data_IF_436405447434
#
_entry.id   IF_436405447434
#
_cell.length_a   1.000
_cell.length_b   1.000
_cell.length_c   1.000
_cell.angle_alpha   90.00
_cell.angle_beta   90.00
_cell.angle_gamma   90.00
#
_symmetry.space_group_name_H-M   'P 1'
#
loop_
_entity.id
_entity.type
_entity.pdbx_description
1 polymer ?
#
# COMPACT_ATOMS: atom_id res chain seq x y z
N UNK A 1 12.80 -27.75 -34.68
CA UNK A 1 11.81 -27.87 -33.26
C UNK A 1 11.91 -27.40 -32.25
N UNK A 2 11.51 -26.27 -31.42
CA UNK A 2 11.67 -25.68 -30.53
C UNK A 2 12.19 -26.30 -29.45
N UNK A 3 13.13 -25.78 -28.34
CA UNK A 3 14.23 -25.97 -27.82
C UNK A 3 13.13 -26.39 -26.10
N UNK A 4 11.68 -25.38 -26.36
CA UNK A 4 10.84 -26.17 -25.04
C UNK A 4 10.18 -26.91 -25.67
N UNK A 5 10.03 -28.01 -26.83
CA UNK A 5 8.96 -28.90 -27.27
C UNK A 5 9.85 -30.24 -27.70
N UNK A 6 11.04 -30.14 -27.21
CA UNK A 6 12.31 -31.08 -27.54
C UNK A 6 12.79 -31.94 -26.26
N UNK A 7 12.33 -31.46 -25.15
CA UNK A 7 13.08 -31.79 -23.96
C UNK A 7 11.69 -32.11 -22.42
N UNK A 8 11.21 -33.35 -22.79
CA UNK A 8 10.35 -33.85 -21.61
C UNK A 8 11.48 -34.04 -20.79
N UNK A 9 11.57 -33.25 -19.53
CA UNK A 9 12.74 -33.31 -18.35
C UNK A 9 11.59 -34.01 -17.03
N UNK A 10 10.50 -34.17 -17.28
CA UNK A 10 9.41 -35.02 -16.86
C UNK A 10 10.28 -36.43 -16.57
N UNK A 11 10.76 -37.13 -17.63
CA UNK A 11 11.51 -38.63 -17.82
C UNK A 11 12.75 -38.62 -17.55
N UNK A 12 13.30 -37.61 -17.01
CA UNK A 12 15.00 -37.47 -16.88
C UNK A 12 15.11 -38.22 -15.55
N UNK A 13 16.08 -39.17 -15.17
CA UNK A 13 16.60 -39.55 -13.76
C UNK A 13 17.04 -39.34 -12.84
N UNK A 14 17.17 -39.08 -11.59
CA UNK A 14 17.41 -38.04 -10.86
C UNK A 14 19.22 -38.12 -10.65
N UNK A 15 19.66 -38.98 -11.22
CA UNK A 15 20.95 -38.72 -11.52
C UNK A 15 21.90 -37.89 -12.78
N UNK A 16 20.62 -38.06 -13.66
CA UNK A 16 20.43 -36.81 -14.85
C UNK A 16 20.55 -35.75 -14.85
N UNK A 17 19.79 -35.40 -13.97
CA UNK A 17 19.46 -34.29 -13.04
C UNK A 17 20.46 -33.56 -11.94
N UNK A 18 21.06 -34.24 -11.12
CA UNK A 18 22.19 -34.03 -10.11
C UNK A 18 23.45 -33.64 -11.39
N UNK A 19 23.77 -34.54 -11.97
CA UNK A 19 24.68 -34.11 -12.91
C UNK A 19 24.70 -32.69 -13.50
N UNK A 20 23.37 -32.49 -13.92
CA UNK A 20 23.05 -31.10 -14.46
C UNK A 20 23.57 -30.06 -13.56
N UNK A 21 23.03 -30.15 -12.29
CA UNK A 21 23.13 -29.09 -11.16
C UNK A 21 24.56 -29.40 -10.87
N UNK A 22 25.46 -30.37 -10.59
CA UNK A 22 26.72 -30.55 -11.08
C UNK A 22 27.47 -29.88 -11.69
N UNK A 23 27.45 -29.45 -12.76
CA UNK A 23 28.13 -29.16 -14.10
C UNK A 23 27.55 -27.54 -14.00
N UNK A 24 26.43 -27.12 -13.45
CA UNK A 24 26.32 -25.57 -12.99
C UNK A 24 27.27 -25.40 -11.93
N UNK A 25 27.66 -26.21 -11.15
CA UNK A 25 28.45 -25.98 -9.61
C UNK A 25 29.57 -25.72 -9.79
N UNK A 26 30.39 -26.59 -10.61
CA UNK A 26 31.57 -26.75 -11.12
C UNK A 26 31.82 -25.49 -12.01
N UNK A 27 30.58 -24.27 -12.26
CA UNK A 27 31.41 -23.28 -13.71
C UNK A 27 31.43 -23.26 -14.63
N UNK A 28 30.60 -24.74 -14.87
CA UNK A 28 31.04 -25.42 -16.57
C UNK A 28 30.12 -24.82 -17.50
N UNK A 29 28.87 -24.30 -17.08
CA UNK A 29 27.64 -23.77 -17.33
C UNK A 29 27.40 -22.51 -16.65
N UNK A 30 26.82 -21.54 -17.15
CA UNK A 30 25.92 -20.45 -16.42
C UNK A 30 24.74 -20.69 -15.51
N UNK A 31 23.98 -21.68 -16.51
CA UNK A 31 22.86 -21.84 -16.98
C UNK A 31 22.47 -23.19 -17.29
N UNK A 32 21.55 -24.48 -16.42
CA UNK A 32 21.60 -25.58 -16.79
C UNK A 32 20.32 -25.78 -18.14
N UNK A 33 19.97 -25.92 -19.31
CA UNK A 33 19.31 -26.42 -20.26
C UNK A 33 17.94 -26.03 -19.79
N UNK A 34 17.89 -27.01 -18.28
CA UNK A 34 16.49 -26.95 -17.36
C UNK A 34 15.70 -25.94 -16.81
N UNK A 35 16.95 -25.10 -16.87
CA UNK A 35 16.92 -23.30 -16.34
C UNK A 35 16.30 -22.46 -17.04
N UNK A 36 16.99 -22.69 -18.37
CA UNK A 36 16.76 -21.96 -19.41
C UNK A 36 15.21 -22.02 -20.40
N UNK A 37 14.85 -23.38 -20.01
CA UNK A 37 13.50 -23.75 -20.50
C UNK A 37 12.54 -23.16 -19.39
N UNK A 38 12.84 -23.23 -18.15
CA UNK A 38 11.73 -22.49 -17.42
C UNK A 38 11.25 -20.85 -17.60
N UNK A 39 12.76 -20.62 -17.52
CA UNK A 39 13.03 -18.85 -17.85
C UNK A 39 12.07 -18.70 -19.19
N UNK A 40 12.04 -19.05 -20.53
CA UNK A 40 11.78 -19.26 -21.55
C UNK A 40 10.34 -19.07 -21.61
N UNK A 41 10.29 -20.37 -20.78
CA UNK A 41 8.67 -20.49 -20.21
C UNK A 41 7.79 -19.58 -19.66
N UNK A 42 8.17 -18.80 -18.43
CA UNK A 42 7.77 -17.51 -17.84
C UNK A 42 8.12 -16.33 -18.62
N UNK A 43 9.05 -15.87 -19.92
CA UNK A 43 8.95 -15.33 -20.78
C UNK A 43 7.99 -15.07 -21.62
N UNK A 44 7.36 -16.69 -22.16
CA UNK A 44 6.46 -16.64 -22.72
C UNK A 44 5.11 -16.32 -22.11
N UNK A 45 5.24 -16.67 -21.22
CA UNK A 45 3.68 -15.81 -20.01
C UNK A 45 3.62 -14.42 -20.06
N UNK A 46 4.97 -13.76 -19.85
CA UNK A 46 5.28 -12.70 -19.80
C UNK A 46 4.83 -11.42 -20.78
N UNK A 47 5.15 -12.10 -22.73
CA UNK A 47 5.42 -11.95 -23.36
C UNK A 47 3.24 -11.87 -23.89
N UNK A 48 2.52 -13.04 -23.57
CA UNK A 48 1.21 -13.09 -23.54
C UNK A 48 0.12 -12.52 -22.97
N UNK A 49 0.92 -11.73 -21.42
CA UNK A 49 0.41 -11.03 -20.65
C UNK A 49 0.62 -9.36 -21.27
N UNK A 50 1.65 -9.13 -21.84
CA UNK A 50 1.44 -7.57 -22.31
C UNK A 50 0.52 -7.50 -23.38
N UNK A 51 0.59 -8.47 -24.51
CA UNK A 51 -0.66 -8.74 -25.44
C UNK A 51 -2.43 -8.84 -25.15
N UNK A 52 -2.33 -8.40 -23.71
CA UNK A 52 -3.51 -8.73 -22.81
C UNK A 52 -4.47 -10.34 -23.21
N UNK A 53 -3.32 -11.04 -23.28
CA UNK A 53 -4.03 -12.69 -23.53
C UNK A 53 -3.97 -13.18 -22.34
N UNK A 54 -4.70 -13.35 -21.27
CA UNK A 54 -4.75 -13.51 -20.15
C UNK A 54 -4.79 -15.13 -19.65
N UNK A 55 -5.45 -15.65 -20.33
CA UNK A 55 -5.86 -17.17 -20.55
C UNK A 55 -4.45 -17.66 -21.01
N UNK A 56 -3.77 -17.31 -22.14
CA UNK A 56 -3.10 -18.17 -22.89
C UNK A 56 -1.21 -17.56 -21.89
N UNK A 57 -1.41 -16.58 -20.66
CA UNK A 57 -0.31 -16.16 -19.79
C UNK A 57 -0.60 -16.80 -18.55
N UNK A 58 -1.48 -17.12 -18.31
CA UNK A 58 -1.71 -17.92 -17.29
C UNK A 58 -1.42 -19.83 -17.46
N UNK A 59 -1.79 -20.06 -18.52
CA UNK A 59 -1.87 -21.36 -19.15
C UNK A 59 0.09 -21.28 -19.07
N UNK A 60 0.55 -20.73 -19.55
CA UNK A 60 2.17 -20.52 -20.02
C UNK A 60 2.94 -20.71 -18.40
N UNK A 61 2.54 -19.57 -17.29
CA UNK A 61 3.01 -19.71 -16.36
C UNK A 61 2.60 -20.86 -15.29
N UNK A 62 1.42 -21.25 -15.13
CA UNK A 62 1.04 -23.04 -14.61
C UNK A 62 2.52 -24.02 -15.02
N UNK A 63 2.41 -24.00 -16.49
CA UNK A 63 3.57 -25.04 -17.07
C UNK A 63 4.80 -25.26 -16.20
N UNK A 64 5.08 -23.76 -15.98
CA UNK A 64 6.53 -24.04 -14.87
C UNK A 64 6.60 -24.83 -13.53
N UNK A 65 5.50 -24.61 -12.77
CA UNK A 65 5.59 -25.57 -11.78
C UNK A 65 4.87 -27.11 -11.97
N UNK A 66 4.30 -26.96 -13.35
CA UNK A 66 3.74 -28.58 -13.64
C UNK A 66 4.75 -29.44 -14.56
N UNK A 67 5.81 -28.47 -14.90
CA UNK A 67 7.58 -29.77 -15.94
C UNK A 67 8.40 -29.09 -15.22
N UNK A 68 8.88 -28.17 -14.57
CA UNK A 68 9.78 -28.07 -13.85
C UNK A 68 9.49 -27.43 -12.32
N UNK A 69 9.31 -28.87 -11.49
CA UNK A 69 8.64 -28.23 -9.86
C UNK A 69 9.96 -28.39 -9.09
N UNK A 70 11.03 -28.97 -9.86
CA UNK A 70 12.41 -29.09 -9.12
C UNK A 70 12.79 -27.68 -9.16
N UNK A 71 12.69 -26.62 -9.92
CA UNK A 71 13.09 -25.19 -10.17
C UNK A 71 12.41 -24.46 -8.94
N UNK A 72 12.13 -24.50 -7.55
CA UNK A 72 11.52 -23.41 -7.17
C UNK A 72 11.60 -22.18 -7.12
N UNK A 73 12.67 -21.73 -7.15
CA UNK A 73 12.71 -19.97 -7.33
C UNK A 73 12.00 -19.64 -8.71
N UNK A 74 12.08 -20.25 -9.58
CA UNK A 74 11.82 -19.83 -11.08
C UNK A 74 9.84 -20.45 -11.11
N UNK A 75 9.50 -21.60 -10.27
CA UNK A 75 8.03 -21.98 -9.79
C UNK A 75 7.68 -20.72 -9.07
N UNK A 76 8.22 -20.20 -7.93
CA UNK A 76 8.19 -18.99 -6.60
C UNK A 76 7.63 -17.73 -7.91
N UNK A 77 9.25 -17.71 -8.72
CA UNK A 77 8.47 -16.26 -9.79
C UNK A 77 7.66 -16.14 -10.44
N UNK A 78 6.94 -17.84 -11.32
CA UNK A 78 6.22 -18.04 -12.41
C UNK A 78 4.64 -17.51 -11.39
N UNK A 79 4.73 -17.86 -10.50
CA UNK A 79 2.90 -18.11 -9.56
C UNK A 79 3.17 -16.57 -9.01
N UNK A 80 4.44 -15.56 -8.89
CA UNK A 80 4.14 -14.37 -8.45
C UNK A 80 3.68 -13.12 -9.71
N UNK A 81 4.13 -13.60 -11.02
CA UNK A 81 4.01 -12.98 -11.94
C UNK A 81 2.61 -13.23 -12.40
N UNK A 82 2.28 -14.72 -12.34
CA UNK A 82 0.70 -15.23 -12.38
C UNK A 82 -0.94 -13.80 -11.52
N UNK A 83 0.09 -14.59 -10.37
CA UNK A 83 -1.05 -13.62 -9.31
C UNK A 83 -0.88 -12.14 -9.85
N UNK A 84 0.06 -11.34 -10.20
CA UNK A 84 0.31 -9.96 -10.53
C UNK A 84 -0.61 -9.88 -11.54
N UNK A 85 -0.66 -10.33 -12.75
CA UNK A 85 -1.42 -10.45 -13.92
C UNK A 85 -3.09 -10.48 -13.40
N UNK A 86 -3.34 -11.96 -12.69
CA UNK A 86 -5.01 -12.37 -12.14
C UNK A 86 -5.24 -11.15 -10.93
N UNK A 87 -4.40 -10.44 -10.34
CA UNK A 87 -4.82 -9.09 -9.56
C UNK A 87 -5.41 -8.33 -10.07
N UNK A 88 -4.65 -7.85 -10.95
CA UNK A 88 -4.62 -6.68 -12.15
C UNK A 88 -5.75 -7.28 -13.16
N UNK A 89 -6.15 -7.98 -13.78
CA UNK A 89 -7.00 -7.89 -14.91
C UNK A 89 -8.23 -8.80 -14.43
N UNK A 90 -7.97 -9.80 -13.45
CA UNK A 90 -9.45 -10.40 -13.02
C UNK A 90 -9.77 -10.54 -11.51
N UNK A 91 -9.54 -9.68 -10.78
CA UNK A 91 -9.52 -8.75 -9.47
C UNK A 91 -9.35 -9.95 -8.34
N UNK A 92 -9.52 -9.80 -6.78
CA UNK A 92 -8.79 -10.07 -5.52
C UNK A 92 -9.50 -11.63 -5.74
N UNK A 93 -10.47 -12.12 -5.94
CA UNK A 93 -10.76 -13.24 -5.62
C UNK A 93 -10.03 -14.57 -6.35
N UNK A 94 -9.92 -14.10 -7.92
CA UNK A 94 -8.90 -14.74 -8.76
C UNK A 94 -7.82 -14.86 -8.24
N UNK A 95 -7.05 -13.86 -7.73
CA UNK A 95 -5.44 -13.37 -7.90
C UNK A 95 -5.29 -14.27 -6.51
N UNK A 96 -6.40 -14.41 -5.41
CA UNK A 96 -5.91 -15.02 -3.94
C UNK A 96 -6.48 -16.56 -3.97
N UNK A 97 -7.37 -17.06 -4.84
CA UNK A 97 -7.00 -18.33 -5.49
C UNK A 97 -6.04 -18.76 -5.91
N UNK A 98 -4.53 -18.28 -6.85
CA UNK A 98 -3.46 -18.42 -7.32
C UNK A 98 -2.44 -18.33 -6.34
N UNK A 99 -2.61 -17.28 -5.68
CA UNK A 99 -1.70 -17.56 -4.27
C UNK A 99 -2.24 -18.63 -3.21
N UNK A 100 -3.21 -19.12 -3.24
CA UNK A 100 -3.38 -20.43 -2.22
C UNK A 100 -3.19 -21.45 -2.81
N UNK A 101 -3.54 -21.70 -4.55
CA UNK A 101 -2.52 -22.89 -5.15
C UNK A 101 -1.17 -22.69 -5.02
N UNK A 102 -0.04 -21.52 -5.13
CA UNK A 102 1.47 -21.56 -5.09
C UNK A 102 1.32 -21.85 -3.57
N UNK A 103 0.67 -21.72 -2.58
CA UNK A 103 1.44 -22.47 -1.60
C UNK A 103 1.14 -23.66 -1.04
N UNK A 104 0.21 -24.47 -1.80
CA UNK A 104 -0.01 -25.83 -1.73
C UNK A 104 1.01 -26.36 -2.03
N UNK A 105 1.56 -25.61 -3.53
CA UNK A 105 2.60 -26.23 -4.63
C UNK A 105 4.47 -26.01 -3.64
N UNK A 106 4.21 -24.69 -3.64
CA UNK A 106 5.40 -24.58 -3.10
C UNK A 106 5.40 -24.72 -1.61
N UNK A 107 6.62 -25.47 -1.33
CA UNK A 107 7.51 -26.34 0.28
C UNK A 107 8.46 -25.52 0.77
N UNK A 108 8.29 -24.00 0.79
CA UNK A 108 8.98 -23.03 1.22
C UNK A 108 8.63 -22.06 2.59
N UNK A 109 8.66 -21.94 3.56
CA UNK A 109 7.75 -20.56 4.72
C UNK A 109 7.83 -20.05 4.36
N UNK A 110 9.33 -19.39 3.40
CA UNK A 110 9.37 -17.65 3.47
C UNK A 110 8.26 -17.40 2.64
N UNK A 111 8.38 -18.04 1.62
CA UNK A 111 7.34 -17.77 0.26
C UNK A 111 6.20 -18.11 0.60
N UNK A 112 5.25 -18.84 1.42
CA UNK A 112 4.16 -19.33 2.22
C UNK A 112 3.48 -17.85 2.93
N UNK A 113 4.44 -17.77 3.55
CA UNK A 113 4.18 -16.38 4.72
C UNK A 113 4.13 -15.03 3.50
N UNK A 114 5.18 -14.79 2.30
CA UNK A 114 4.87 -13.53 1.44
C UNK A 114 3.62 -14.08 1.11
N UNK A 115 2.68 -15.08 0.41
CA UNK A 115 1.58 -15.22 -0.20
C UNK A 115 0.71 -15.03 0.54
N UNK A 116 0.65 -15.52 1.49
CA UNK A 116 -0.20 -15.29 2.98
C UNK A 116 -0.65 -13.76 2.88
N UNK A 117 0.79 -13.32 3.17
CA UNK A 117 0.30 -11.68 3.54
C UNK A 117 0.05 -11.04 2.26
N UNK A 118 0.40 -11.55 1.23
CA UNK A 118 -0.41 -10.98 0.13
C UNK A 118 -1.44 -10.77 0.06
N UNK A 119 -1.82 -11.96 0.24
CA UNK A 119 -3.87 -12.20 0.48
C UNK A 119 -4.18 -11.17 1.17
N UNK A 120 -3.77 -11.33 2.46
CA UNK A 120 -4.17 -10.17 3.41
C UNK A 120 -4.53 -9.16 2.83
N UNK A 121 -3.28 -8.43 2.12
CA UNK A 121 -3.59 -7.09 1.93
C UNK A 121 -3.97 -6.97 0.94
N UNK A 122 -4.30 -7.70 -0.01
CA UNK A 122 -5.01 -7.78 -1.12
C UNK A 122 -6.44 -7.15 -0.94
N UNK A 123 -6.84 -8.38 0.16
CA UNK A 123 -8.08 -8.00 1.13
C UNK A 123 -8.31 -6.69 1.43
N UNK A 124 -7.57 -6.29 2.01
CA UNK A 124 -7.84 -4.97 2.70
C UNK A 124 -7.90 -3.87 2.18
N UNK A 125 -6.95 -3.97 0.92
CA UNK A 125 -6.92 -2.81 0.09
C UNK A 125 -7.89 -3.07 -0.95
N UNK A 126 -9.18 -3.89 -0.76
CA UNK A 126 -10.11 -3.93 -1.78
C UNK A 126 -11.14 -4.02 -0.83
N UNK A 127 -10.81 -3.38 0.55
CA UNK A 127 -12.22 -3.38 2.13
C UNK A 127 -12.59 -4.47 2.83
N UNK A 128 -12.18 -5.47 2.22
CA UNK A 128 -12.52 -6.97 2.64
C UNK A 128 -12.18 -7.19 3.90
N UNK A 129 -11.91 -5.77 4.90
CA UNK A 129 -11.73 -6.37 6.12
C UNK A 129 -12.05 -7.37 6.85
N UNK A 130 -13.38 -8.09 7.16
CA UNK A 130 -12.80 -9.44 7.73
C UNK A 130 -12.45 -10.23 7.35
N UNK A 131 -12.25 -10.58 5.89
CA UNK A 131 -11.29 -11.45 5.42
C UNK A 131 -10.22 -11.28 5.30
N UNK A 132 -9.67 -10.06 5.41
CA UNK A 132 -7.90 -9.34 5.69
C UNK A 132 -7.43 -9.81 6.87
N UNK A 133 -8.60 -9.49 8.16
CA UNK A 133 -8.44 -10.04 9.66
C UNK A 133 -8.14 -11.22 9.43
N UNK A 134 -8.84 -12.32 8.99
CA UNK A 134 -8.87 -13.56 9.22
C UNK A 134 -7.29 -14.40 8.68
N UNK A 135 -6.90 -13.70 7.59
CA UNK A 135 -5.42 -13.81 6.64
C UNK A 135 -4.57 -13.44 7.22
N UNK A 136 -5.04 -12.80 8.20
CA UNK A 136 -3.10 -12.01 9.09
C UNK A 136 -3.08 -12.70 10.70
N UNK A 137 -4.59 -13.19 11.30
CA UNK A 137 -4.29 -13.95 11.74
C UNK A 137 -3.93 -15.45 11.91
N UNK A 138 -4.39 -16.00 10.18
CA UNK A 138 -3.45 -16.68 10.32
C UNK A 138 -1.98 -16.84 9.92
N UNK A 139 -1.51 -15.70 9.34
CA UNK A 139 -0.39 -15.05 9.41
C UNK A 139 0.62 -15.25 10.46
N UNK A 140 0.22 -14.90 11.73
CA UNK A 140 1.01 -14.98 12.99
C UNK A 140 0.87 -15.66 13.75
N UNK A 141 0.01 -16.82 13.14
CA UNK A 141 -0.28 -18.38 14.23
C UNK A 141 0.75 -18.70 12.88
N UNK A 142 0.83 -19.42 11.95
CA UNK A 142 1.75 -19.51 11.35
C UNK A 142 2.58 -19.80 11.12
N UNK A 143 3.14 -18.43 10.96
CA UNK A 143 4.41 -18.12 10.27
C UNK A 143 5.02 -17.07 11.21
N UNK A 144 4.70 -17.29 12.24
CA UNK A 144 5.04 -15.47 13.10
C UNK A 144 6.73 -15.80 13.82
N UNK A 145 7.32 -17.32 13.55
CA UNK A 145 8.76 -17.48 13.06
C UNK A 145 10.07 -16.99 12.25
N UNK A 146 8.78 -16.67 11.05
CA UNK A 146 9.71 -16.79 9.87
C UNK A 146 9.51 -15.48 9.25
N UNK A 147 8.38 -14.39 9.98
CA UNK A 147 7.76 -13.33 9.56
C UNK A 147 9.05 -12.30 9.82
N UNK A 148 9.70 -12.43 10.53
CA UNK A 148 11.34 -11.13 10.51
C UNK A 148 12.25 -11.32 8.99
N UNK A 149 11.97 -12.96 8.64
CA UNK A 149 13.00 -12.74 7.57
C UNK A 149 12.20 -12.13 6.42
N UNK A 150 10.40 -12.62 6.39
CA UNK A 150 9.86 -11.72 5.18
C UNK A 150 10.25 -10.41 5.45
N UNK A 151 10.38 -10.01 6.44
CA UNK A 151 9.74 -7.87 6.65
C UNK A 151 9.05 -7.88 6.92
N UNK A 152 8.29 -8.33 7.57
CA UNK A 152 6.92 -8.08 8.22
C UNK A 152 6.51 -8.79 9.32
N UNK A 153 6.72 -7.83 10.38
CA UNK A 153 7.05 -8.38 11.64
C UNK A 153 5.68 -8.91 12.38
N UNK A 154 5.70 -9.38 13.76
CA UNK A 154 4.42 -9.80 13.93
C UNK A 154 3.64 -8.63 14.41
N UNK A 155 4.26 -7.44 15.07
CA UNK A 155 3.81 -5.96 15.75
C UNK A 155 2.99 -5.34 13.89
N UNK A 156 3.91 -5.69 13.07
CA UNK A 156 2.82 -5.38 11.36
C UNK A 156 1.62 -5.53 11.48
N UNK A 157 1.23 -6.89 11.58
CA UNK A 157 0.45 -7.60 11.59
C UNK A 157 -0.39 -7.17 12.48
N UNK A 158 -0.40 -7.53 14.16
CA UNK A 158 -0.96 -7.09 15.03
C UNK A 158 -1.68 -5.65 14.79
N UNK A 159 -1.08 -4.40 13.90
CA UNK A 159 -1.27 -3.27 13.68
C UNK A 159 -2.31 -3.49 12.36
N UNK A 160 -1.97 -3.87 11.79
CA UNK A 160 -2.93 -4.57 10.30
C UNK A 160 -4.26 -5.07 10.96
N UNK A 161 -4.64 -5.63 11.71
CA UNK A 161 -5.44 -6.46 12.38
C UNK A 161 -6.63 -5.61 13.30
N UNK A 162 -5.86 -4.66 14.30
CA UNK A 162 -6.48 -3.58 14.50
C UNK A 162 -7.38 -2.70 13.75
N UNK A 163 -6.48 -1.90 12.71
CA UNK A 163 -6.90 -1.31 11.86
C UNK A 163 -8.10 -1.93 10.99
N UNK A 164 -7.83 -3.54 10.97
CA UNK A 164 -9.37 -3.73 10.14
C UNK A 164 -10.86 -3.68 10.94
N UNK A 165 -10.35 -4.41 11.95
CA UNK A 165 -11.63 -3.59 13.29
C UNK A 165 -11.96 -2.47 13.23
N UNK A 166 -11.26 -1.33 12.83
CA UNK A 166 -11.40 -0.07 13.26
C UNK A 166 -12.43 0.19 11.99
N UNK A 167 -11.69 0.10 10.91
CA UNK A 167 -12.24 0.33 9.13
C UNK A 167 -13.63 -0.44 9.39
N UNK A 168 -13.68 -1.83 10.21
CA UNK A 168 -15.19 -2.44 10.14
C UNK A 168 -16.33 -1.43 10.84
N UNK A 169 -15.60 -1.06 12.12
CA UNK A 169 -16.88 -0.10 13.02
C UNK A 169 -16.94 0.95 12.04
N UNK A 170 -16.58 1.72 11.52
CA UNK A 170 -16.18 2.93 10.58
C UNK A 170 -17.55 2.67 9.78
N UNK A 171 -17.62 1.29 8.98
CA UNK A 171 -18.51 1.04 8.17
C UNK A 171 -19.84 0.46 8.46
N UNK A 172 -20.02 -0.43 9.74
CA UNK A 172 -20.88 -1.38 10.30
C UNK A 172 -20.82 -0.42 11.39
N UNK A 173 -22.33 0.72 11.73
CA UNK A 173 -22.32 1.19 12.26
C UNK A 173 -23.55 0.30 13.69
N UNK A 174 -23.68 -0.55 13.31
CA UNK A 174 -24.09 -1.64 14.05
C UNK A 174 -23.86 -2.21 14.91
N UNK A 175 -22.71 -2.93 14.36
CA UNK A 175 -21.39 -3.72 15.28
C UNK A 175 -20.31 -2.78 15.86
N UNK A 176 -20.55 -1.25 15.31
CA UNK A 176 -19.49 -0.39 16.09
C UNK A 176 -18.74 -0.60 16.80
N UNK A 177 -19.57 -0.69 18.14
CA UNK A 177 -18.73 -0.50 19.45
C UNK A 177 -18.21 -2.11 19.96
N UNK A 178 -18.66 -3.47 19.38
CA UNK A 178 -18.05 -4.42 19.99
C UNK A 178 -16.57 -4.14 18.48
N UNK A 179 -16.84 -3.34 17.16
CA UNK A 179 -15.30 -3.68 16.81
C UNK A 179 -14.48 -2.79 17.51
N UNK A 180 -15.16 -1.66 17.72
CA UNK A 180 -13.99 -0.72 18.33
C UNK A 180 -13.63 -1.06 19.61
N UNK A 181 -14.25 -1.80 20.35
CA UNK A 181 -13.41 -2.73 21.65
C UNK A 181 -12.40 -3.90 21.13
N UNK A 182 -12.68 -4.30 20.07
CA UNK A 182 -11.73 -5.46 19.20
C UNK A 182 -10.29 -4.78 18.84
N UNK A 183 -10.64 -3.73 18.38
CA UNK A 183 -9.84 -2.93 17.21
C UNK A 183 -8.64 -2.26 19.15
N UNK A 184 -9.50 -2.00 19.68
CA UNK A 184 -8.59 -0.96 21.11
C UNK A 184 -7.53 -2.46 21.62
N UNK A 185 -8.46 -3.28 21.79
CA UNK A 185 -7.56 -4.93 22.52
C UNK A 185 -6.19 -4.86 21.75
N UNK A 186 -6.74 -4.88 20.39
CA UNK A 186 -5.32 -5.50 19.37
C UNK A 186 -4.38 -4.00 19.79
N UNK A 187 -4.76 -2.85 19.58
CA UNK A 187 -3.86 -1.82 19.61
C UNK A 187 -2.87 -2.08 20.83
N UNK A 188 -3.82 -1.86 22.50
CA UNK A 188 -3.02 -2.18 23.70
C UNK A 188 -2.48 -3.36 23.50
N UNK A 189 -2.32 -4.33 23.08
CA UNK A 189 -1.74 -5.81 22.46
C UNK A 189 -0.81 -5.31 22.13
N UNK A 190 -0.41 -4.77 20.81
CA UNK A 190 1.07 -4.07 20.67
C UNK A 190 1.72 -3.00 21.80
N UNK A 191 1.08 -1.87 21.95
CA UNK A 191 1.86 -1.10 22.80
C UNK A 191 2.63 -1.81 23.68
N UNK A 192 1.71 -2.66 24.16
CA UNK A 192 2.41 -3.72 25.46
C UNK A 192 3.36 -4.60 24.82
N UNK A 193 3.27 -5.25 24.12
CA UNK A 193 4.44 -6.85 23.39
C UNK A 193 5.32 -6.23 22.98
N UNK A 194 4.85 -4.70 22.26
CA UNK A 194 5.98 -4.10 21.53
C UNK A 194 6.26 -2.64 21.40
N UNK A 195 6.91 -2.35 22.84
CA UNK A 195 6.46 -1.15 22.99
C UNK A 195 7.60 -0.03 22.47
N UNK A 196 8.76 -0.77 21.67
CA UNK A 196 9.47 -0.43 20.89
C UNK A 196 9.20 -0.18 19.02
N UNK A 197 7.93 -0.96 19.36
CA UNK A 197 7.77 -0.92 17.13
C UNK A 197 7.49 0.44 17.23
N UNK A 198 8.10 0.20 15.53
CA UNK A 198 8.03 2.07 14.66
C UNK A 198 6.52 1.93 14.62
N UNK A 199 5.47 0.89 14.63
CA UNK A 199 3.76 1.34 15.07
C UNK A 199 3.60 1.50 15.88
N UNK A 200 4.51 2.44 17.11
CA UNK A 200 4.09 2.17 18.11
C UNK A 200 3.12 4.09 18.20
N UNK A 201 3.81 5.08 17.31
CA UNK A 201 2.49 6.13 17.47
C UNK A 201 1.54 5.70 16.44
N UNK A 202 1.88 5.17 15.61
CA UNK A 202 0.11 4.70 14.93
C UNK A 202 -1.02 3.89 14.92
N UNK A 203 0.03 3.16 16.15
CA UNK A 203 -1.17 2.42 16.98
C UNK A 203 -1.63 3.13 18.33
N UNK A 204 -0.87 3.73 18.74
CA UNK A 204 -1.31 5.47 19.64
C UNK A 204 -2.30 5.82 19.44
N UNK A 205 -1.88 6.33 18.02
CA UNK A 205 -2.93 7.47 17.01
C UNK A 205 -4.67 6.30 17.08
N UNK A 206 -4.05 5.42 16.34
CA UNK A 206 -5.45 4.34 16.36
C UNK A 206 -6.83 4.17 17.69
N UNK A 207 -5.71 3.85 18.52
CA UNK A 207 -6.01 3.52 19.65
C UNK A 207 -7.30 4.75 20.35
N UNK A 208 -6.29 5.62 20.10
CA UNK A 208 -7.23 7.15 20.41
C UNK A 208 -8.34 7.25 19.68
N UNK A 209 -8.12 7.06 18.42
CA UNK A 209 -8.90 7.19 17.65
C UNK A 209 -10.19 6.17 17.82
N UNK A 210 -10.07 4.90 18.33
CA UNK A 210 -11.15 3.56 18.32
C UNK A 210 -11.80 4.00 19.85
N UNK A 211 -11.47 4.37 21.03
CA UNK A 211 -11.80 5.13 22.27
C UNK A 211 -12.59 6.67 21.77
N UNK A 212 -12.56 7.37 21.23
CA UNK A 212 -13.25 8.66 20.39
C UNK A 212 -14.70 7.95 19.43
N UNK A 213 -15.10 7.05 19.23
CA UNK A 213 -15.38 5.77 18.25
C UNK A 213 -16.13 5.18 19.09
N UNK A 214 -15.81 4.76 20.52
CA UNK A 214 -16.46 4.13 21.62
C UNK A 214 -17.09 5.13 22.81
N UNK A 215 -16.74 6.95 22.37
CA UNK A 215 -17.85 7.50 22.91
C UNK A 215 -17.17 8.73 24.44
N UNK A 216 -15.52 7.51 24.45
CA UNK A 216 -14.91 7.99 25.65
C UNK A 216 -13.16 9.05 25.56
N UNK A 217 -13.92 10.32 25.27
CA UNK A 217 -13.40 11.28 24.62
C UNK A 217 -12.12 11.61 24.78
N UNK A 218 -11.96 11.68 26.75
CA UNK A 218 -10.81 11.92 27.67
C UNK A 218 -9.86 10.57 27.59
N UNK A 219 -10.09 9.15 27.44
CA UNK A 219 -9.39 8.31 27.10
C UNK A 219 -8.38 8.55 25.47
N UNK A 220 -9.13 8.89 24.64
CA UNK A 220 -9.51 9.29 23.11
C UNK A 220 -8.18 10.22 23.04
N UNK A 221 -8.50 11.60 24.34
CA UNK A 221 -7.72 12.57 24.61
C UNK A 221 -6.01 12.01 25.15
N UNK A 222 -5.97 11.13 25.57
CA UNK A 222 -4.85 10.71 26.44
C UNK A 222 -3.82 9.95 25.74
N UNK A 223 -4.86 9.39 24.97
CA UNK A 223 -3.92 8.85 23.53
C UNK A 223 -3.24 9.81 22.29
N UNK A 224 -4.38 10.98 22.10
CA UNK A 224 -3.75 11.57 21.44
C UNK A 224 -2.17 12.65 22.05
N UNK A 225 -2.64 12.56 23.41
CA UNK A 225 -1.18 13.87 24.06
C UNK A 225 -0.03 12.75 24.33
N UNK A 226 -0.47 11.59 24.37
CA UNK A 226 0.96 10.23 24.45
C UNK A 226 1.56 10.18 23.37
N UNK A 227 0.79 10.51 22.10
CA UNK A 227 1.79 10.68 20.87
C UNK A 227 2.24 12.02 20.53
N UNK A 228 2.09 13.01 21.20
CA UNK A 228 2.63 14.38 20.65
C UNK A 228 3.75 14.45 22.23
N UNK A 229 3.72 13.53 23.07
CA UNK A 229 5.17 13.88 24.36
C UNK A 229 5.82 12.74 23.69
N UNK A 230 5.54 11.68 23.16
CA UNK A 230 6.65 10.44 22.86
C UNK A 230 7.25 10.51 21.64
N UNK A 231 6.33 11.13 20.33
CA UNK A 231 6.27 10.92 18.95
C UNK A 231 6.28 12.27 18.70
N UNK A 232 6.66 13.37 18.99
CA UNK A 232 6.55 14.56 18.40
C UNK A 232 7.11 14.47 16.52
N UNK A 233 7.95 14.21 16.04
CA UNK A 233 8.20 13.78 14.80
C UNK A 233 7.78 12.72 14.37
N UNK A 234 6.71 11.84 14.53
CA UNK A 234 6.20 11.00 13.83
C UNK A 234 5.06 11.37 12.24
N UNK A 235 4.74 10.91 11.48
CA UNK A 235 4.03 11.51 10.59
C UNK A 235 2.27 11.50 11.28
N UNK A 236 2.34 10.81 11.94
CA UNK A 236 0.56 10.78 12.86
C UNK A 236 0.85 11.94 13.79
N UNK A 237 1.72 12.85 14.45
CA UNK A 237 1.61 13.24 14.83
C UNK A 237 0.84 15.34 14.74
N UNK A 238 0.66 15.49 13.30
CA UNK A 238 -0.27 16.65 13.13
C UNK A 238 -1.62 16.00 13.44
N UNK A 239 -1.96 14.72 13.13
CA UNK A 239 -3.11 14.40 13.02
C UNK A 239 -3.82 14.15 14.34
N UNK A 240 -2.86 13.84 15.38
CA UNK A 240 -2.92 13.40 16.89
C UNK A 240 -2.90 15.38 17.53
N UNK A 241 -2.36 16.35 16.98
CA UNK A 241 -2.64 17.71 17.52
C UNK A 241 -4.58 18.18 17.10
N UNK A 242 -4.47 17.79 15.56
CA UNK A 242 -5.79 18.03 15.16
C UNK A 242 -6.72 17.55 16.28
N UNK A 243 -6.73 16.17 16.14
CA UNK A 243 -7.50 15.40 16.97
C UNK A 243 -7.79 15.87 18.48
N UNK A 244 -6.23 16.49 19.02
CA UNK A 244 -6.48 17.11 20.60
C UNK A 244 -7.41 18.12 20.38
N UNK A 245 -7.14 18.98 19.39
CA UNK A 245 -7.45 20.38 19.34
C UNK A 245 -9.14 20.21 19.79
N UNK A 246 -9.30 19.22 18.10
CA UNK A 246 -10.70 18.80 18.36
C UNK A 246 -12.07 18.49 19.83
N UNK A 247 -11.12 17.62 20.42
CA UNK A 247 -11.80 17.31 21.60
C UNK A 247 -12.05 18.06 22.57
N UNK A 248 -10.86 19.36 22.53
CA UNK A 248 -10.60 19.98 23.63
C UNK A 248 -11.75 21.36 23.15
N UNK A 249 -11.89 21.39 22.02
CA UNK A 249 -13.09 22.48 21.06
C UNK A 249 -14.80 21.33 21.66
N UNK A 250 -15.09 20.18 21.48
CA UNK A 250 -15.84 19.74 22.04
C UNK A 250 -16.29 19.94 23.12
N UNK A 251 -15.11 19.16 24.12
CA UNK A 251 -15.33 19.74 25.45
C UNK A 251 -15.42 21.00 26.05
N UNK A 252 -15.24 22.76 25.14
CA UNK A 252 -15.62 23.46 25.38
C UNK A 252 -14.38 24.25 25.87
N UNK A 253 -13.54 23.74 25.97
CA UNK A 253 -11.69 24.24 25.97
C UNK A 253 -11.52 24.78 24.99
N UNK A 254 -12.13 25.87 24.21
CA UNK A 254 -12.05 26.62 23.23
C UNK A 254 -10.34 27.63 23.44
N UNK A 255 -9.74 27.62 24.78
CA UNK A 255 -8.61 28.21 24.46
C UNK A 255 -7.13 27.44 24.14
N UNK A 256 -7.54 26.44 24.94
CA UNK A 256 -6.51 24.56 24.93
C UNK A 256 -6.75 24.38 23.86
N UNK A 257 -7.82 24.56 22.62
CA UNK A 257 -7.98 24.30 21.52
C UNK A 257 -7.16 25.05 20.09
N UNK A 258 -7.18 26.44 20.69
CA UNK A 258 -6.43 27.34 20.10
C UNK A 258 -4.95 26.92 20.00
N UNK A 259 -4.61 26.93 21.22
CA UNK A 259 -3.23 26.64 21.43
C UNK A 259 -2.73 25.09 21.04
N UNK A 260 -3.77 24.09 20.64
CA UNK A 260 -2.78 23.02 19.96
C UNK A 260 -2.98 23.17 18.09
N UNK A 261 -4.00 23.97 18.18
CA UNK A 261 -4.09 24.04 16.10
C UNK A 261 -2.53 25.72 15.89
N UNK A 262 -2.23 26.62 17.01
CA UNK A 262 -1.20 27.10 16.75
C UNK A 262 -0.12 26.26 16.93
N UNK A 263 0.22 25.39 17.56
CA UNK A 263 0.69 24.66 17.64
C UNK A 263 1.40 23.63 16.52
N UNK A 264 0.33 23.18 15.99
CA UNK A 264 0.03 22.34 14.39
C UNK A 264 0.50 23.79 13.79
N UNK A 265 0.19 24.62 12.97
CA UNK A 265 0.50 25.83 12.30
C UNK A 265 2.03 25.81 12.33
N UNK A 266 2.99 26.18 13.78
CA UNK A 266 3.80 26.55 14.03
C UNK A 266 5.17 25.15 13.51
N UNK A 267 4.85 24.21 14.52
CA UNK A 267 5.58 22.71 14.18
C UNK A 267 5.56 21.82 13.06
N UNK A 268 4.34 22.22 12.33
CA UNK A 268 4.42 21.72 10.63
C UNK A 268 4.02 22.57 9.92
N UNK A 269 4.52 23.59 9.38
CA UNK A 269 4.16 24.65 8.82
C UNK A 269 4.35 24.31 7.36
N UNK A 270 2.87 24.57 6.52
CA UNK A 270 2.57 23.80 5.19
C UNK A 270 2.03 22.79 4.81
N UNK A 271 1.87 22.00 6.34
CA UNK A 271 1.54 20.47 6.26
C UNK A 271 0.16 20.76 5.69
N UNK A 272 -0.44 19.93 4.81
CA UNK A 272 -1.99 19.63 4.48
C UNK A 272 -3.13 19.52 5.40
N UNK A 273 -2.92 19.76 6.51
CA UNK A 273 -4.01 20.33 7.81
C UNK A 273 -3.85 21.78 7.93
N UNK A 274 -3.03 22.59 7.36
CA UNK A 274 -2.81 23.84 7.64
C UNK A 274 -4.24 24.42 7.35
N UNK A 275 -4.72 24.44 6.27
CA UNK A 275 -5.60 24.98 6.03
C UNK A 275 -7.37 24.67 6.68
N UNK A 276 -7.21 23.45 7.38
CA UNK A 276 -8.16 22.65 8.16
C UNK A 276 -7.73 23.60 9.63
N UNK A 277 -7.06 23.43 10.12
CA UNK A 277 -6.35 24.03 11.08
C UNK A 277 -6.86 25.55 11.33
N UNK A 278 -6.41 26.66 10.19
CA UNK A 278 -6.31 27.74 10.22
C UNK A 278 -8.30 28.03 10.56
N UNK A 279 -9.18 27.14 9.61
CA UNK A 279 -10.52 27.65 9.87
C UNK A 279 -11.16 26.74 11.26
N UNK A 280 -10.09 26.03 11.82
CA UNK A 280 -11.06 25.50 13.11
C UNK A 280 -10.37 26.78 14.01
N UNK A 281 -9.50 27.10 14.05
CA UNK A 281 -8.87 28.67 15.03
C UNK A 281 -9.73 29.65 15.15
N UNK A 282 -10.80 29.92 13.80
CA UNK A 282 -10.91 30.60 13.47
C UNK A 282 -12.68 30.47 14.27
N UNK A 283 -12.37 29.84 13.85
CA UNK A 283 -14.09 28.90 14.80
C UNK A 283 -13.85 28.67 16.23
N UNK A 284 -12.69 28.50 17.13
CA UNK A 284 -12.53 28.85 18.23
C UNK A 284 -12.46 30.22 18.72
N UNK A 285 -11.78 30.95 18.06
CA UNK A 285 -11.51 32.74 18.43
C UNK A 285 -13.12 33.14 18.20
N UNK A 286 -14.07 32.57 17.58
CA UNK A 286 -15.34 32.73 17.05
C UNK A 286 -16.13 32.75 18.65
N UNK A 287 -15.91 31.13 18.95
CA UNK A 287 -16.36 31.08 20.13
C UNK A 287 -16.09 31.62 21.55
N UNK A 288 -14.94 32.23 21.37
CA UNK A 288 -14.46 33.36 22.81
C UNK A 288 -14.52 34.78 22.27
N UNK A 289 -15.09 35.17 21.55
CA UNK A 289 -15.52 36.60 21.13
C UNK A 289 -14.65 37.51 20.21
N UNK A 290 -13.24 36.31 20.19
CA UNK A 290 -12.54 37.22 19.67
C UNK A 290 -12.53 37.34 18.03
N UNK A 291 -13.49 38.43 17.44
CA UNK A 291 -13.87 38.29 16.17
C UNK A 291 -12.33 38.57 15.02
N UNK A 292 -11.87 39.83 15.58
CA UNK A 292 -11.11 40.14 14.78
C UNK A 292 -9.79 39.04 14.62
N UNK A 293 -9.33 37.96 15.41
CA UNK A 293 -8.48 37.05 15.27
C UNK A 293 -9.29 36.21 14.57
N UNK A 294 -10.31 35.79 14.94
CA UNK A 294 -11.35 34.73 13.78
C UNK A 294 -11.16 35.18 12.31
N UNK A 295 -11.54 36.84 12.21
CA UNK A 295 -11.31 37.25 10.54
C UNK A 295 -9.97 36.93 10.12
N UNK A 296 -8.67 37.33 11.27
CA UNK A 296 -7.44 37.04 10.48
C UNK A 296 -7.10 35.12 10.50
N UNK A 297 -7.78 34.27 11.45
CA UNK A 297 -7.64 33.46 11.17
C UNK A 297 -8.01 32.53 9.56
N UNK A 298 -9.48 33.22 9.20
CA UNK A 298 -10.48 32.61 8.07
C UNK A 298 -9.42 33.24 6.96
N UNK A 299 -9.09 34.32 6.81
CA UNK A 299 -7.75 35.06 5.65
C UNK A 299 -7.06 33.89 5.29
N UNK A 300 -6.07 33.59 6.41
CA UNK A 300 -5.43 32.14 6.19
C UNK A 300 -5.58 31.37 5.28
N UNK A 301 -6.84 30.87 5.13
CA UNK A 301 -7.32 29.47 4.81
C UNK A 301 -7.58 30.03 3.03
N UNK A 302 -6.51 29.52 2.20
CA UNK A 302 -6.15 29.89 0.84
C UNK A 302 -7.82 29.59 0.04
N UNK A 303 -8.13 30.98 -0.92
CA UNK A 303 -9.06 30.69 -1.83
C UNK A 303 -8.82 29.28 -2.79
N UNK A 304 -10.75 28.96 -3.19
CA UNK A 304 -10.21 27.18 -4.05
C UNK A 304 -9.24 28.15 -5.23
N UNK A 305 -8.62 27.29 -5.84
CA UNK A 305 -8.09 27.76 -7.53
C UNK A 305 -9.15 28.49 -8.16
N UNK A 306 -8.86 29.63 -8.41
CA UNK A 306 -10.32 30.09 -8.92
C UNK A 306 -10.62 29.09 -10.55
N UNK A 307 -11.98 28.66 -10.40
CA UNK A 307 -12.22 27.54 -11.40
C UNK A 307 -12.14 28.11 -12.90
N UNK A 308 -10.43 27.90 -13.67
CA UNK A 308 -10.36 28.08 -14.72
C UNK A 308 -11.37 28.16 -15.87
N UNK A 309 -11.42 28.49 -16.75
CA UNK A 309 -12.87 28.06 -17.77
C UNK A 309 -12.56 26.59 -18.65
N UNK A 310 -13.47 25.65 -17.84
CA UNK A 310 -13.17 24.04 -18.95
C UNK A 310 -12.61 24.51 -19.34
N UNK A 311 -11.49 23.76 -20.29
CA UNK A 311 -10.59 23.52 -21.66
C UNK A 311 -11.30 22.98 -22.55
N UNK A 312 -12.42 23.30 -22.85
CA UNK A 312 -13.25 22.20 -23.74
C UNK A 312 -11.99 22.18 -25.02
N UNK A 313 -11.58 21.14 -25.35
CA UNK A 313 -10.44 20.82 -26.32
C UNK A 313 -11.45 21.43 -27.49
N UNK A 314 -10.81 22.23 -28.48
CA UNK A 314 -11.78 22.36 -29.59
C UNK A 314 -11.64 21.36 -30.57
N UNK A 315 -12.56 20.38 -31.28
CA UNK A 315 -12.39 19.88 -32.12
C UNK A 315 -11.29 20.11 -33.13
N UNK A 316 -10.40 19.19 -33.27
CA UNK A 316 -9.35 19.48 -34.36
C UNK A 316 -9.69 19.57 -35.55
N UNK A 317 -10.05 20.61 -35.82
CA UNK A 317 -10.40 20.72 -37.61
C UNK A 317 -9.41 20.75 -38.30
N UNK A 318 -9.28 19.71 -38.95
CA UNK A 318 -8.06 19.05 -40.00
C UNK A 318 -8.53 20.24 -41.33
N UNK A 319 -6.96 21.18 -41.46
CA UNK A 319 -7.48 21.57 -42.23
C UNK A 319 -5.82 21.44 -42.49
N UNK A 320 -5.93 21.22 -43.90
CA UNK A 320 -4.93 21.00 -44.79
C UNK A 320 -3.89 22.38 -45.74
N UNK A 321 -2.76 22.38 -45.70
CA UNK A 321 -2.61 23.78 -46.34
C UNK A 321 -2.73 22.83 -47.76
N UNK A 322 -3.25 23.70 -48.87
CA UNK A 322 -2.84 23.37 -50.34
C UNK A 322 -1.59 24.16 -50.79
N UNK A 323 -0.96 23.61 -51.10
CA UNK A 323 0.20 24.24 -51.78
C UNK A 323 0.68 25.78 -52.32
N UNK A 324 1.37 26.28 -52.66
CA UNK A 324 2.17 27.87 -53.56
C UNK A 324 3.46 28.29 -53.32
N UNK A 325 4.33 27.31 -54.14
CA UNK A 325 4.89 27.98 -54.09
C UNK A 325 5.57 29.26 -54.50
N UNK A 326 7.00 29.92 -53.89
CA UNK A 326 7.87 30.56 -54.35
C UNK A 326 9.02 30.95 -53.53
N UNK A 327 10.39 30.25 -54.02
CA UNK A 327 11.70 30.78 -54.51
C UNK A 327 12.42 31.83 -53.07
N UNK A 328 13.57 31.19 -53.37
CA UNK A 328 14.81 31.79 -52.40
C UNK A 328 15.91 32.58 -52.95
N UNK A 329 16.12 34.04 -52.01
CA UNK A 329 17.02 34.65 -51.77
C UNK A 329 17.49 34.83 -49.88
N UNK A 330 18.78 34.66 -50.03
CA UNK A 330 20.38 34.91 -50.16
C UNK A 330 20.68 35.78 -49.29
N UNK A 331 21.87 35.78 -49.18
CA UNK A 331 23.26 36.71 -48.22
C UNK A 331 22.71 36.28 -46.67
N UNK A 332 23.14 36.26 -45.85
CA UNK A 332 25.03 36.26 -45.42
C UNK A 332 25.12 37.11 -44.78
N UNK A 333 25.99 37.32 -43.87
CA UNK A 333 26.98 38.56 -43.00
C UNK A 333 26.28 39.07 -41.87
N UNK A 334 26.73 39.05 -40.46
CA UNK A 334 27.99 39.14 -40.31
C UNK A 334 28.58 40.46 -39.86
N UNK A 335 29.02 40.87 -38.41
CA UNK A 335 29.67 42.08 -37.77
C UNK A 335 28.59 42.81 -37.09
N UNK A 336 28.46 42.86 -36.00
CA UNK A 336 29.31 43.23 -34.87
C UNK A 336 29.34 44.84 -34.44
N UNK A 337 29.15 45.46 -33.33
CA UNK A 337 30.81 45.20 -32.46
C UNK A 337 30.65 44.40 -31.30
#
# INVERSE_FOLDING_TARGET
RRLVDKYDFSKMTEEELQAMKVQRLRGLVKETTRELVAKAQIRIGDTYAEQGKVAEAIEAYSLVSERYPQEIVLVEESYERMADLVFRERGVDEGVRVLREAMEVVDDPAFRARAQLRIAKSLYDAGRYPEAVEEYQVYMKAYGEVAREVGFALDDATFMVAEGYRHMAEEDTSAAEGLYLEATSHYRGLLSSYPSSPRAPDALYGLGLSYYGLGLPDSASSCFSRVLELYPSAPVAPYALMWHARLKFEGGDYEGAVDSYLRLLREYPGHELSDRAYKNLGLCYRKLGMTEEAIRAFRNVPLPPPSGPRFRPRPATCSLPRGGSRTPRGSSTSTGP
#
